data_IF_539131169559
#
_entry.id   IF_539131169559
#
_cell.length_a   1.000
_cell.length_b   1.000
_cell.length_c   1.000
_cell.angle_alpha   90.00
_cell.angle_beta   90.00
_cell.angle_gamma   90.00
#
_symmetry.space_group_name_H-M   'P 1'
#
loop_
_entity.id
_entity.type
_entity.pdbx_description
1 polymer ?
#
# COMPACT_ATOMS: atom_id res chain seq x y z
N UNK A 1 11.17 -12.41 9.52
CA UNK A 1 10.39 -14.12 8.55
C UNK A 1 8.45 -13.96 9.29
N UNK A 2 8.35 -12.76 8.84
CA UNK A 2 7.07 -12.10 8.62
C UNK A 2 6.07 -12.79 7.96
N UNK A 3 4.90 -13.85 8.38
CA UNK A 3 3.73 -14.25 7.77
C UNK A 3 2.79 -14.44 7.41
N UNK A 4 2.37 -12.75 8.89
CA UNK A 4 1.10 -12.83 8.60
C UNK A 4 0.91 -11.29 8.51
N UNK A 5 0.46 -10.58 7.15
CA UNK A 5 -0.01 -9.29 7.26
C UNK A 5 -1.64 -9.08 7.22
N UNK A 6 -1.95 -7.92 7.77
CA UNK A 6 -3.35 -7.08 7.56
C UNK A 6 -3.26 -6.31 6.86
N UNK A 7 -4.35 -6.18 5.85
CA UNK A 7 -4.40 -5.18 4.56
C UNK A 7 -5.81 -4.78 5.19
N UNK A 8 -5.67 -3.28 5.36
CA UNK A 8 -7.01 -2.09 5.60
C UNK A 8 -7.29 -1.06 4.05
N UNK A 9 -8.26 -1.29 3.81
CA UNK A 9 -8.54 -0.71 2.91
C UNK A 9 -8.13 -1.29 1.66
N UNK A 10 -9.37 -2.11 0.71
CA UNK A 10 -9.64 -3.30 0.01
C UNK A 10 -9.71 -2.51 -1.40
N UNK A 11 -9.19 -1.32 -1.43
CA UNK A 11 -9.53 -0.20 -2.88
C UNK A 11 -8.50 -0.64 -3.99
N UNK A 12 -8.47 0.24 -5.15
CA UNK A 12 -7.32 0.04 -6.42
C UNK A 12 -6.27 -0.92 -5.96
N UNK A 13 -5.19 -0.47 -4.68
CA UNK A 13 -4.12 -0.94 -4.45
C UNK A 13 -3.82 -1.76 -3.75
N UNK A 14 -5.13 -2.91 -3.38
CA UNK A 14 -4.79 -3.76 -2.93
C UNK A 14 -4.63 -5.54 -3.20
N UNK A 15 -4.64 -5.52 -4.52
CA UNK A 15 -4.35 -6.74 -5.32
C UNK A 15 -2.61 -6.25 -4.87
N UNK A 16 -2.03 -5.32 -5.50
CA UNK A 16 -0.85 -5.09 -6.04
C UNK A 16 0.17 -5.11 -4.54
N UNK A 17 -0.60 -4.81 -3.24
CA UNK A 17 0.03 -4.73 -2.11
C UNK A 17 0.07 -6.52 -1.97
N UNK A 18 -0.88 -7.34 -1.49
CA UNK A 18 -1.23 -8.67 -1.21
C UNK A 18 -0.39 -9.40 -2.41
N UNK A 19 -0.41 -9.25 -3.72
CA UNK A 19 0.67 -9.89 -4.36
C UNK A 19 2.12 -9.59 -4.34
N UNK A 20 2.52 -8.22 -3.82
CA UNK A 20 4.16 -7.95 -3.52
C UNK A 20 4.44 -8.70 -2.16
N UNK A 21 4.02 -8.44 -1.27
CA UNK A 21 3.90 -9.03 0.21
C UNK A 21 4.31 -10.37 0.02
N UNK A 22 3.52 -11.32 -0.94
CA UNK A 22 3.24 -12.73 -0.42
C UNK A 22 4.60 -12.77 -1.40
N UNK A 23 4.92 -12.31 -2.37
CA UNK A 23 6.14 -12.60 -3.52
C UNK A 23 7.46 -12.05 -2.67
N UNK A 24 7.58 -11.05 -2.41
CA UNK A 24 8.57 -10.44 -1.84
C UNK A 24 8.96 -11.22 -0.36
N UNK A 25 8.19 -10.81 0.18
CA UNK A 25 8.26 -10.52 1.79
C UNK A 25 7.83 -12.11 2.06
N UNK A 26 6.95 -13.25 1.35
CA UNK A 26 6.87 -14.42 1.98
C UNK A 26 6.11 -14.64 2.84
N UNK A 27 4.54 -13.67 2.88
CA UNK A 27 3.49 -13.65 3.52
C UNK A 27 2.52 -14.79 2.93
N UNK A 28 2.19 -15.63 3.78
CA UNK A 28 1.37 -16.83 4.05
C UNK A 28 -0.05 -16.15 4.13
N UNK A 29 -0.42 -15.53 5.29
CA UNK A 29 -1.91 -15.22 5.45
C UNK A 29 -1.85 -13.67 5.65
N UNK A 30 -2.74 -13.35 4.63
CA UNK A 30 -3.33 -11.94 4.19
C UNK A 30 -5.15 -12.21 5.06
N UNK A 31 -4.92 -10.84 6.08
CA UNK A 31 -6.24 -10.98 6.47
C UNK A 31 -6.39 -9.59 6.46
N UNK A 32 -7.80 -9.36 5.60
CA UNK A 32 -8.24 -8.07 5.41
C UNK A 32 -9.69 -7.52 5.78
N UNK A 33 -9.68 -6.27 5.63
CA UNK A 33 -11.09 -5.75 6.41
C UNK A 33 -10.94 -4.28 5.14
N UNK A 34 -12.32 -4.01 4.93
CA UNK A 34 -12.75 -2.39 4.62
C UNK A 34 -14.03 -2.39 4.78
N UNK A 35 -14.40 -1.11 5.40
CA UNK A 35 -15.77 -0.84 5.41
C UNK A 35 -16.68 -0.85 4.37
N UNK A 36 -16.02 -1.04 2.60
CA UNK A 36 -17.19 -1.52 1.69
C UNK A 36 -16.87 -2.87 1.84
N UNK A 37 -17.78 -4.02 2.02
CA UNK A 37 -18.10 -5.70 2.06
C UNK A 37 -17.67 -5.56 0.27
N UNK A 38 -18.35 -4.85 -0.88
CA UNK A 38 -17.90 -5.08 -2.19
C UNK A 38 -16.34 -5.07 -2.66
N UNK A 39 -15.70 -3.95 -1.82
CA UNK A 39 -14.22 -3.80 -2.40
C UNK A 39 -13.71 -5.12 -1.49
N UNK A 40 -13.62 -5.81 -0.71
CA UNK A 40 -13.14 -6.92 0.25
C UNK A 40 -13.79 -8.39 -0.93
N UNK A 41 -15.02 -8.30 -1.13
CA UNK A 41 -15.48 -9.11 -1.95
C UNK A 41 -14.56 -9.18 -3.46
N UNK A 42 -14.19 -8.21 -3.83
CA UNK A 42 -13.38 -7.95 -5.19
C UNK A 42 -12.04 -8.67 -5.19
N UNK A 43 -11.34 -7.92 -4.17
CA UNK A 43 -9.77 -8.39 -3.94
C UNK A 43 -10.62 -10.04 -3.96
N UNK A 44 -10.67 -10.45 -3.14
CA UNK A 44 -10.54 -12.82 -2.63
C UNK A 44 -11.17 -12.55 -4.18
N UNK A 45 -12.07 -12.01 -4.72
CA UNK A 45 -12.00 -13.14 -6.05
C UNK A 45 -11.18 -12.58 -7.09
N UNK A 46 -10.50 -11.73 -7.27
CA UNK A 46 -9.42 -11.33 -7.62
C UNK A 46 -7.85 -11.93 -7.48
N UNK A 47 -7.94 -12.23 -6.34
CA UNK A 47 -6.59 -13.05 -5.55
C UNK A 47 -6.96 -14.77 -6.10
N UNK A 48 -8.25 -15.02 -5.75
CA UNK A 48 -8.78 -16.47 -5.81
C UNK A 48 -8.13 -17.16 -7.17
N UNK A 49 -7.83 -16.10 -8.31
CA UNK A 49 -8.33 -15.94 -9.53
C UNK A 49 -6.62 -16.25 -9.74
N UNK A 50 -6.01 -15.89 -9.27
CA UNK A 50 -4.16 -16.39 -9.32
C UNK A 50 -3.64 -17.45 -8.87
N UNK A 51 -3.74 -18.23 -10.06
CA UNK A 51 -3.10 -19.87 -9.38
C UNK A 51 -1.58 -19.70 -8.66
N UNK A 52 -0.87 -18.52 -8.83
CA UNK A 52 0.52 -18.42 -8.11
C UNK A 52 -0.09 -17.64 -6.58
N UNK A 53 -0.95 -17.65 -6.40
CA UNK A 53 -1.52 -17.49 -5.13
C UNK A 53 -2.16 -18.14 -4.22
N UNK A 54 -2.49 -19.47 -4.71
CA UNK A 54 -2.48 -20.36 -4.03
C UNK A 54 -2.45 -20.90 -2.66
N UNK A 55 -1.24 -20.87 -2.35
CA UNK A 55 -0.85 -20.72 -0.97
C UNK A 55 -0.83 -19.59 0.02
N UNK A 56 -1.07 -18.61 -0.44
CA UNK A 56 -2.02 -17.37 0.16
C UNK A 56 -3.24 -17.52 0.54
N UNK A 57 -3.19 -17.92 2.13
CA UNK A 57 -4.46 -18.24 2.67
C UNK A 57 -5.23 -16.46 2.95
N UNK A 58 -5.93 -16.52 2.27
CA UNK A 58 -7.20 -15.00 2.34
C UNK A 58 -7.99 -14.87 3.58
N UNK A 59 -7.81 -14.59 4.68
CA UNK A 59 -8.79 -13.99 6.02
C UNK A 59 -10.19 -12.89 5.71
N UNK A 60 -11.20 -12.92 5.98
CA UNK A 60 -11.89 -11.50 5.71
C UNK A 60 -12.23 -11.44 7.42
N UNK A 61 -11.88 -10.44 8.04
CA UNK A 61 -12.31 -9.78 8.96
C UNK A 61 -13.24 -8.95 9.31
N UNK A 62 -13.73 -8.52 10.74
CA UNK A 62 -15.24 -7.96 10.73
C UNK A 62 -14.75 -6.50 11.58
N UNK A 63 -13.29 -6.21 11.93
CA UNK A 63 -12.86 -5.40 12.25
C UNK A 63 -11.40 -5.03 12.13
N UNK A 64 -11.03 -3.34 11.78
CA UNK A 64 -9.11 -3.25 11.53
C UNK A 64 -8.15 -3.96 13.00
N UNK A 65 -8.95 -4.19 14.25
CA UNK A 65 -8.34 -4.55 15.61
C UNK A 65 -8.33 -5.68 15.56
N UNK A 66 -9.13 -7.02 14.38
CA UNK A 66 -9.51 -8.40 14.73
C UNK A 66 -8.28 -8.64 13.06
N UNK A 67 -8.63 -8.00 12.05
CA UNK A 67 -7.44 -7.97 11.01
C UNK A 67 -5.35 -7.68 11.66
N UNK A 68 -5.37 -6.66 12.57
CA UNK A 68 -4.06 -6.54 13.20
C UNK A 68 -3.18 -7.48 14.34
N UNK A 69 -4.43 -8.25 14.94
CA UNK A 69 -4.09 -9.07 15.91
C UNK A 69 -3.15 -10.13 16.09
N UNK A 70 -1.99 -10.02 16.64
CA UNK A 70 -0.76 -10.66 15.63
C UNK A 70 -0.15 -10.90 14.08
N UNK A 71 -0.79 -9.61 13.53
CA UNK A 71 0.02 -9.70 12.51
C UNK A 71 1.03 -9.20 12.36
N UNK A 72 2.43 -9.23 11.31
CA UNK A 72 4.07 -9.05 11.61
C UNK A 72 3.77 -7.78 10.70
N UNK A 73 3.16 -7.60 9.95
CA UNK A 73 2.91 -6.51 8.91
C UNK A 73 1.26 -6.02 8.75
N UNK A 74 1.16 -4.44 9.15
CA UNK A 74 0.01 -4.23 8.93
C UNK A 74 0.38 -2.74 7.69
N UNK A 75 -0.59 -2.76 6.71
CA UNK A 75 -0.96 -1.71 5.60
C UNK A 75 -2.19 -1.46 5.52
N UNK A 76 -2.35 0.11 5.77
CA UNK A 76 -3.79 0.94 5.87
C UNK A 76 -3.11 1.43 4.47
N UNK A 77 -4.09 1.14 3.43
CA UNK A 77 -4.27 1.64 2.04
C UNK A 77 -5.48 2.33 2.05
N UNK A 78 -6.58 3.16 2.55
CA UNK A 78 -7.83 3.37 2.57
C UNK A 78 -8.01 5.00 1.63
N UNK A 79 -9.14 4.97 0.87
CA UNK A 79 -9.32 6.48 0.24
C UNK A 79 -9.92 7.37 0.53
N UNK A 80 -10.39 7.65 1.82
CA UNK A 80 -11.48 8.42 2.57
C UNK A 80 -10.31 9.58 2.46
N UNK A 81 -11.18 10.88 2.41
CA UNK A 81 -10.61 12.23 2.14
C UNK A 81 -10.31 12.96 3.50
N UNK A 82 -10.45 12.26 4.73
CA UNK A 82 -10.85 12.73 6.20
C UNK A 82 -9.48 12.44 6.70
N UNK A 83 -9.14 12.68 8.08
CA UNK A 83 -8.90 12.26 8.65
C UNK A 83 -9.86 10.78 9.62
N UNK A 84 -9.39 9.98 9.02
CA UNK A 84 -9.67 8.77 9.34
C UNK A 84 -9.12 7.92 10.40
N UNK A 85 -9.12 7.55 11.53
CA UNK A 85 -8.39 6.61 12.69
C UNK A 85 -8.74 5.41 12.40
N UNK A 86 -7.62 4.51 11.88
CA UNK A 86 -7.99 3.51 11.26
C UNK A 86 -6.79 2.66 12.35
N UNK A 87 -5.82 3.04 12.79
CA UNK A 87 -5.08 2.48 13.81
C UNK A 87 -4.92 2.92 14.94
N UNK A 88 -5.15 2.42 16.56
CA UNK A 88 -5.05 3.00 17.45
C UNK A 88 -3.92 2.22 18.09
N UNK A 89 -3.61 2.59 19.45
CA UNK A 89 -1.79 2.13 20.08
C UNK A 89 -2.59 0.62 20.61
N UNK A 90 -3.73 0.37 20.71
CA UNK A 90 -4.26 -1.28 21.60
C UNK A 90 -3.89 -2.03 19.77
N UNK A 91 -3.74 -1.72 19.16
CA UNK A 91 -3.79 -2.78 17.66
C UNK A 91 -2.50 -2.86 17.83
N UNK A 92 -1.50 -2.17 18.09
CA UNK A 92 0.05 -2.46 17.64
C UNK A 92 0.84 -3.04 18.80
N UNK A 93 1.33 -3.84 18.33
CA UNK A 93 2.01 -4.77 18.60
C UNK A 93 3.79 -4.72 18.55
N UNK A 94 4.63 -5.14 19.80
CA UNK A 94 5.99 -5.14 19.36
C UNK A 94 6.68 -6.09 18.42
N UNK A 95 7.54 -5.49 17.69
CA UNK A 95 8.35 -6.14 16.16
C UNK A 95 7.14 -6.09 15.17
N UNK A 96 5.90 -4.95 15.56
CA UNK A 96 5.23 -5.04 14.18
C UNK A 96 5.80 -3.97 13.18
N UNK A 97 5.43 -4.43 11.61
CA UNK A 97 5.60 -3.45 10.98
C UNK A 97 4.52 -2.36 10.38
N UNK A 98 4.54 -1.45 9.77
CA UNK A 98 3.33 -0.95 9.35
C UNK A 98 3.87 0.24 8.54
N UNK A 99 2.83 0.03 7.32
CA UNK A 99 2.76 0.86 6.22
C UNK A 99 1.83 2.01 5.82
N UNK A 100 1.83 3.17 6.17
CA UNK A 100 1.05 4.23 6.01
C UNK A 100 1.05 4.72 4.90
N UNK A 101 -0.24 3.85 4.08
CA UNK A 101 -0.31 4.72 2.82
C UNK A 101 -1.07 5.61 1.99
N UNK A 102 -2.47 5.14 2.80
CA UNK A 102 -3.44 6.24 2.43
C UNK A 102 -3.04 7.18 2.70
N UNK A 103 -2.47 8.23 3.75
CA UNK A 103 -2.17 9.52 3.73
C UNK A 103 -1.29 10.28 2.91
N UNK A 104 -1.91 11.07 1.94
CA UNK A 104 -1.56 11.20 0.45
C UNK A 104 -1.86 12.89 0.31
N UNK A 105 -2.10 13.37 1.23
CA UNK A 105 -2.67 14.99 1.62
C UNK A 105 -2.87 15.80 2.50
N UNK A 106 -2.67 17.26 2.83
CA UNK A 106 -2.56 17.67 3.97
C UNK A 106 -3.94 17.83 4.99
N UNK A 107 -4.10 16.87 5.90
CA UNK A 107 -4.81 17.04 7.20
C UNK A 107 -5.77 15.55 6.78
N UNK A 108 -4.88 14.67 6.05
CA UNK A 108 -5.32 13.27 5.80
C UNK A 108 -4.42 12.43 6.52
N UNK A 109 -4.89 11.41 7.72
CA UNK A 109 -3.98 10.24 8.35
C UNK A 109 -4.96 9.64 8.15
N UNK A 110 -3.98 8.46 8.96
CA UNK A 110 -4.86 6.55 9.31
C UNK A 110 -4.40 6.61 10.08
N UNK A 111 -3.46 7.14 11.35
CA UNK A 111 -2.79 6.58 12.41
C UNK A 111 -3.69 7.89 13.27
N UNK A 112 -3.81 6.82 14.70
CA UNK A 112 -4.22 8.02 15.43
C UNK A 112 -2.61 8.51 16.06
N UNK A 113 -2.20 9.83 16.14
CA UNK A 113 -0.79 10.45 16.65
C UNK A 113 -0.50 9.79 17.45
N UNK A 114 -1.18 8.98 19.07
CA UNK A 114 -0.47 7.94 20.06
C UNK A 114 0.43 6.99 19.55
N UNK A 115 0.03 6.68 18.13
CA UNK A 115 0.87 5.49 17.21
C UNK A 115 2.28 6.14 17.19
N UNK A 116 2.57 7.22 16.59
CA UNK A 116 3.62 7.54 16.56
C UNK A 116 4.10 7.96 17.81
N UNK A 117 3.90 7.89 19.07
CA UNK A 117 4.82 8.53 20.25
C UNK A 117 4.71 7.33 21.10
N UNK A 118 4.68 5.72 20.69
CA UNK A 118 4.52 4.40 21.39
C UNK A 118 6.15 4.24 21.40
N UNK A 119 6.48 3.40 22.69
CA UNK A 119 7.84 3.39 22.61
C UNK A 119 8.60 2.22 21.95
N UNK A 120 10.28 2.21 21.53
CA UNK A 120 10.50 1.57 20.31
C UNK A 120 10.09 1.94 18.72
N UNK A 121 9.15 3.13 18.52
CA UNK A 121 8.58 3.71 17.30
C UNK A 121 9.77 4.58 16.67
N UNK A 122 9.95 3.42 15.45
CA UNK A 122 11.03 4.10 14.05
C UNK A 122 10.02 4.20 13.20
N UNK A 123 10.17 5.65 12.63
CA UNK A 123 9.40 6.19 11.24
C UNK A 123 10.76 6.41 10.56
N UNK A 124 9.62 5.85 9.26
CA UNK A 124 11.25 5.75 8.07
C UNK A 124 9.97 6.38 7.29
N UNK A 125 10.47 7.72 6.05
CA UNK A 125 9.89 8.65 5.24
C UNK A 125 10.63 8.70 4.01
N UNK A 126 10.23 8.63 2.65
CA UNK A 126 10.19 8.67 1.29
C UNK A 126 11.22 9.46 1.43
N UNK A 127 10.51 11.18 1.51
CA UNK A 127 10.99 12.16 1.47
C UNK A 127 10.10 13.48 2.36
N UNK A 128 11.45 13.31 3.59
CA UNK A 128 10.73 14.26 5.04
C UNK A 128 10.39 15.97 4.76
N UNK A 129 10.59 15.94 3.71
CA UNK A 129 9.73 17.49 3.68
C UNK A 129 8.24 17.74 3.04
N UNK A 130 8.40 16.81 2.17
CA UNK A 130 6.58 16.04 1.83
C UNK A 130 6.32 15.53 2.61
N UNK A 131 6.51 14.17 3.32
CA UNK A 131 5.60 13.48 4.60
C UNK A 131 5.28 14.31 5.64
N UNK A 132 6.18 15.57 5.96
CA UNK A 132 5.78 16.49 6.85
C UNK A 132 4.19 17.64 6.63
N UNK A 133 4.13 17.34 5.54
CA UNK A 133 2.59 18.27 5.11
C UNK A 133 2.05 17.35 4.49
N UNK A 134 1.98 16.01 4.44
CA UNK A 134 1.28 14.90 3.33
C UNK A 134 1.06 13.47 4.58
N UNK A 135 2.09 13.15 5.17
CA UNK A 135 2.33 12.12 5.90
C UNK A 135 1.39 11.87 6.89
N UNK A 136 1.93 10.93 7.45
CA UNK A 136 1.47 10.46 8.88
C UNK A 136 1.87 11.56 9.78
N UNK A 137 3.48 11.80 9.71
CA UNK A 137 4.14 12.60 10.77
C UNK A 137 3.69 14.07 10.25
N UNK A 138 2.52 14.45 9.51
CA UNK A 138 2.19 15.71 9.98
C UNK A 138 1.33 16.12 11.26
N UNK A 139 1.00 15.33 11.85
CA UNK A 139 0.71 15.08 13.27
C UNK A 139 1.52 15.48 14.43
N UNK A 140 2.47 14.84 14.04
CA UNK A 140 4.28 15.42 15.02
C UNK A 140 4.75 17.16 14.96
N UNK A 141 5.13 17.44 15.77
CA UNK A 141 6.01 18.54 15.91
C UNK A 141 6.92 18.95 14.87
N UNK A 142 7.86 19.29 14.68
CA UNK A 142 8.56 19.81 13.46
C UNK A 142 9.95 19.17 13.84
N UNK A 143 10.45 18.67 14.97
CA UNK A 143 11.92 18.23 15.45
C UNK A 143 11.55 16.71 16.08
N UNK A 144 10.16 16.28 15.63
CA UNK A 144 10.11 14.69 15.33
C UNK A 144 10.74 13.76 14.60
N UNK A 145 11.78 13.04 15.14
CA UNK A 145 12.90 12.17 14.46
C UNK A 145 11.91 11.32 13.79
N UNK A 146 12.68 11.59 12.13
CA UNK A 146 12.33 10.24 10.95
C UNK A 146 13.71 10.22 10.66
N UNK A 147 13.60 8.79 9.80
CA UNK A 147 14.67 8.47 9.00
C UNK A 147 14.26 8.40 7.22
N UNK A 148 14.78 8.84 6.40
CA UNK A 148 14.83 8.53 5.18
C UNK A 148 15.48 7.60 4.71
N UNK A 149 14.20 7.04 3.80
CA UNK A 149 14.44 5.94 3.23
C UNK A 149 15.88 5.60 2.41
N UNK A 150 16.05 7.10 1.57
CA UNK A 150 17.25 6.75 1.28
C UNK A 150 18.66 6.76 2.00
N UNK A 151 18.60 7.38 3.39
CA UNK A 151 19.34 6.31 4.62
C UNK A 151 19.54 4.97 4.39
N UNK A 152 18.47 4.50 4.79
CA UNK A 152 18.21 2.96 5.00
C UNK A 152 19.08 2.46 3.74
N UNK A 153 18.27 2.32 2.60
CA UNK A 153 19.21 1.90 1.21
C UNK A 153 20.56 1.94 1.65
N UNK A 154 21.11 3.40 1.19
CA UNK A 154 22.51 3.10 1.66
C UNK A 154 23.36 3.16 2.85
N UNK A 155 22.81 2.21 3.91
CA UNK A 155 23.21 1.50 5.02
C UNK A 155 24.19 2.64 5.82
N UNK A 156 23.45 3.91 5.59
CA UNK A 156 23.97 4.82 6.85
C UNK A 156 22.92 4.71 8.13
N UNK A 157 21.49 4.30 8.32
CA UNK A 157 20.99 4.05 9.22
C UNK A 157 20.42 2.59 9.15
N UNK A 158 20.10 1.94 10.30
CA UNK A 158 19.75 0.62 10.51
C UNK A 158 18.58 1.44 10.73
N UNK A 159 16.98 0.86 10.21
CA UNK A 159 16.04 1.32 10.84
C UNK A 159 14.90 0.39 11.54
N UNK A 160 15.39 -0.93 11.80
CA UNK A 160 15.07 -1.97 12.76
C UNK A 160 16.31 -2.25 13.44
N UNK A 161 16.20 -1.93 14.69
CA UNK A 161 17.44 -2.41 15.62
C UNK A 161 17.83 -3.28 16.44
N UNK A 162 15.69 -3.73 17.17
CA UNK A 162 15.94 -5.25 17.52
C UNK A 162 14.45 -5.50 17.25
N UNK A 163 14.62 -6.72 17.51
CA UNK A 163 13.36 -7.43 17.30
C UNK A 163 12.07 -6.93 17.44
N UNK A 164 11.87 -6.38 18.68
CA UNK A 164 10.92 -5.28 19.53
C UNK A 164 10.29 -3.84 18.49
N UNK A 165 11.44 -3.61 17.70
CA UNK A 165 11.49 -1.98 17.35
C UNK A 165 9.37 -2.15 16.76
N UNK A 166 9.28 -1.06 16.72
CA UNK A 166 7.73 -0.63 15.38
C UNK A 166 8.80 -0.22 14.81
N UNK A 167 8.19 -0.41 13.34
CA UNK A 167 8.58 0.60 12.10
C UNK A 167 7.70 0.90 11.17
N UNK A 168 7.34 1.83 11.23
CA UNK A 168 6.79 2.81 10.45
C UNK A 168 6.87 3.01 9.41
N UNK A 169 6.60 2.87 8.10
CA UNK A 169 6.84 3.14 6.66
C UNK A 169 5.78 4.39 6.54
N UNK A 170 5.99 5.47 6.33
CA UNK A 170 5.05 6.19 6.22
C UNK A 170 5.38 7.29 4.58
N UNK A 171 4.45 6.48 3.62
CA UNK A 171 4.72 6.33 2.16
C UNK A 171 3.34 7.64 2.23
N UNK A 172 4.02 8.49 1.60
CA UNK A 172 2.96 8.92 0.50
C UNK A 172 3.60 9.22 -1.03
N UNK A 173 4.21 8.95 -1.89
CA UNK A 173 4.56 8.69 -2.65
C UNK A 173 5.56 10.12 -3.56
N UNK A 174 6.13 10.17 -3.97
CA UNK A 174 6.88 11.66 -4.49
C UNK A 174 7.34 11.35 -6.32
N UNK A 175 7.32 12.20 -6.72
CA UNK A 175 7.38 12.29 -8.74
C UNK A 175 9.10 11.50 -8.55
N UNK A 176 9.85 11.09 -7.95
CA UNK A 176 11.02 10.25 -8.32
C UNK A 176 11.11 8.74 -8.50
N UNK A 177 9.53 8.78 -7.81
CA UNK A 177 9.39 7.48 -8.12
C UNK A 177 8.74 6.86 -9.29
N UNK A 178 7.86 7.94 -9.82
CA UNK A 178 7.08 7.74 -11.21
C UNK A 178 8.04 7.98 -12.49
N UNK A 179 9.22 8.66 -11.97
CA UNK A 179 10.51 8.94 -12.77
C UNK A 179 10.91 7.62 -13.62
N UNK A 180 11.36 7.34 -12.05
CA UNK A 180 12.11 5.72 -12.27
C UNK A 180 11.61 4.67 -12.74
N UNK A 181 9.87 4.79 -12.38
CA UNK A 181 9.12 3.59 -13.42
C UNK A 181 9.56 3.55 -14.72
N UNK A 182 8.95 4.89 -15.10
CA UNK A 182 8.52 5.54 -16.22
C UNK A 182 10.05 5.42 -17.21
N UNK A 183 11.61 5.31 -16.51
CA UNK A 183 12.43 4.92 -16.61
C UNK A 183 12.87 3.39 -17.19
N UNK A 184 12.16 2.73 -16.13
CA UNK A 184 12.35 1.36 -16.32
C UNK A 184 11.09 0.54 -17.34
N UNK A 185 9.99 1.48 -17.71
CA UNK A 185 9.27 0.80 -18.52
C UNK A 185 9.62 1.10 -20.36
N UNK A 186 10.78 2.49 -20.25
CA UNK A 186 11.34 3.11 -21.48
C UNK A 186 12.59 1.95 -21.76
N UNK A 187 13.08 1.62 -20.70
CA UNK A 187 14.35 0.70 -20.96
C UNK A 187 14.20 -0.23 -21.74
N UNK A 188 12.85 -1.48 -20.67
CA UNK A 188 12.26 -2.98 -21.21
C UNK A 188 11.50 -2.71 -22.75
N UNK A 189 11.01 -1.42 -23.35
CA UNK A 189 10.33 -1.08 -24.56
C UNK A 189 11.59 -1.41 -25.64
N UNK A 190 12.74 -0.15 -25.17
CA UNK A 190 13.91 -0.12 -26.28
C UNK A 190 14.79 -1.58 -26.19
N UNK A 191 14.81 -2.53 -25.51
CA UNK A 191 15.36 -3.19 -25.57
C UNK A 191 14.41 -4.53 -26.10
N UNK A 192 12.72 -4.15 -26.43
CA UNK A 192 12.27 -5.08 -27.24
C UNK A 192 11.87 -6.34 -26.16
N UNK A 193 11.87 -6.14 -25.07
CA UNK A 193 11.32 -6.75 -23.70
C UNK A 193 9.62 -6.66 -23.93
N UNK A 194 9.31 -5.83 -23.65
CA UNK A 194 7.80 -4.91 -24.30
C UNK A 194 7.32 -4.74 -25.21
N UNK A 195 6.05 -4.77 -25.45
CA UNK A 195 5.63 -4.49 -27.16
C UNK A 195 5.40 -2.62 -26.91
N UNK A 196 5.52 -2.03 -28.14
CA UNK A 196 4.67 -0.78 -27.94
C UNK A 196 3.08 -0.78 -27.79
N UNK A 197 2.16 0.15 -27.58
CA UNK A 197 1.14 0.19 -27.43
C UNK A 197 0.90 1.85 -27.03
N UNK A 198 0.22 2.33 -27.92
CA UNK A 198 -0.23 3.58 -27.85
C UNK A 198 -2.00 3.99 -26.88
N UNK A 199 -1.92 4.30 -25.75
CA UNK A 199 -2.26 4.11 -24.39
C UNK A 199 -3.26 5.24 -24.44
N UNK A 200 -4.69 5.18 -24.28
CA UNK A 200 -4.61 6.66 -23.75
C UNK A 200 -4.93 6.59 -22.20
N UNK A 201 -4.33 7.68 -22.13
CA UNK A 201 -3.95 7.93 -20.35
C UNK A 201 -4.92 8.89 -19.28
N UNK A 202 -6.05 8.63 -19.64
CA UNK A 202 -7.21 8.83 -19.37
C UNK A 202 -8.34 7.73 -19.43
N UNK A 203 -8.20 6.16 -18.92
CA UNK A 203 -8.85 5.31 -18.71
C UNK A 203 -10.25 5.54 -18.31
N UNK A 204 -11.58 5.40 -19.32
CA UNK A 204 -12.83 5.34 -18.07
C UNK A 204 -12.83 3.93 -17.59
N UNK A 205 -12.80 3.76 -16.28
CA UNK A 205 -12.97 2.52 -15.25
C UNK A 205 -14.38 2.44 -15.24
N UNK A 206 -14.69 0.92 -15.45
CA UNK A 206 -16.00 1.11 -15.08
C UNK A 206 -16.37 0.62 -13.48
N UNK A 207 -15.56 0.07 -12.65
CA UNK A 207 -14.65 0.21 -11.52
C UNK A 207 -14.09 0.73 -10.98
N UNK A 208 -13.52 2.53 -10.45
CA UNK A 208 -12.23 2.80 -10.16
C UNK A 208 -11.70 2.00 -8.34
N UNK A 209 -12.48 0.95 -8.07
CA UNK A 209 -11.45 0.26 -7.36
C UNK A 209 -11.03 -0.84 -7.57
N UNK A 210 -11.47 -1.63 -8.39
CA UNK A 210 -11.05 -2.66 -9.75
C UNK A 210 -9.95 -2.23 -10.56
N UNK A 211 -9.28 -1.43 -10.47
CA UNK A 211 -7.78 -1.71 -11.25
C UNK A 211 -6.93 -2.54 -12.21
N UNK A 212 -6.96 -3.79 -10.97
CA UNK A 212 -6.75 -4.96 -11.13
C UNK A 212 -6.94 -5.73 -12.26
N UNK A 213 -8.50 -5.85 -11.88
CA UNK A 213 -9.50 -6.29 -12.78
C UNK A 213 -9.52 -5.81 -13.95
N UNK A 214 -9.15 -4.73 -14.53
CA UNK A 214 -8.77 -3.87 -15.43
C UNK A 214 -7.70 -4.65 -16.16
N UNK A 215 -6.56 -5.24 -15.69
CA UNK A 215 -5.41 -5.60 -16.50
C UNK A 215 -5.72 -7.18 -16.67
N UNK A 216 -6.65 -7.93 -15.50
CA UNK A 216 -7.11 -9.07 -16.10
C UNK A 216 -7.52 -9.63 -17.48
N UNK A 217 -8.30 -8.17 -17.68
CA UNK A 217 -9.76 -8.09 -18.42
C UNK A 217 -8.55 -7.49 -20.04
N UNK A 218 -7.64 -7.03 -20.17
CA UNK A 218 -6.56 -6.85 -20.84
C UNK A 218 -5.67 -7.58 -21.31
N UNK A 219 -5.58 -8.95 -20.68
CA UNK A 219 -4.43 -10.09 -20.84
C UNK A 219 -5.99 -11.38 -21.56
N UNK A 220 -7.01 -10.61 -21.32
CA UNK A 220 -8.03 -11.33 -22.09
C UNK A 220 -8.62 -10.69 -23.61
N UNK A 221 -7.96 -10.35 -24.06
CA UNK A 221 -8.47 -9.47 -25.60
C UNK A 221 -9.86 -8.59 -25.41
N UNK A 222 -10.08 -8.26 -24.11
CA UNK A 222 -11.47 -7.17 -24.27
C UNK A 222 -10.84 -5.60 -24.08
N UNK A 223 -10.75 -5.03 -24.85
CA UNK A 223 -10.61 -3.66 -24.86
C UNK A 223 -12.11 -3.29 -25.90
N UNK A 224 -12.99 -2.80 -25.25
CA UNK A 224 -14.23 -2.41 -25.73
C UNK A 224 -13.60 -1.34 -26.52
N UNK A 225 -13.96 -0.71 -27.38
CA UNK A 225 -13.73 0.51 -28.09
C UNK A 225 -14.55 1.58 -27.53
N UNK A 226 -14.34 2.81 -27.30
CA UNK A 226 -15.05 3.90 -27.43
C UNK A 226 -16.08 4.33 -28.17
N UNK A 227 -17.09 3.89 -27.60
CA UNK A 227 -18.16 5.41 -28.79
C UNK A 227 -17.63 6.37 -28.75
N UNK A 228 -17.42 6.93 -29.53
CA UNK A 228 -17.46 8.53 -29.99
C UNK A 228 -18.31 8.78 -29.73
N UNK A 229 -18.66 10.26 -28.84
CA UNK A 229 -19.48 10.87 -28.57
C UNK A 229 -19.28 11.96 -29.78
N UNK A 230 -20.01 11.56 -30.69
CA UNK A 230 -20.41 12.93 -31.79
C UNK A 230 -20.98 13.98 -31.18
N UNK A 231 -20.10 15.27 -31.56
CA UNK A 231 -20.23 16.71 -31.06
C UNK A 231 -21.80 17.02 -31.43
#
# INVERSE_FOLDING_TARGET
>A
DSRVMALIGNGAQSEFQAIAFHRLCGIRELRVYDVDPLATAKLVRNLAAMPELADLRVVRTHSASEACKGADIVTTVTADKRNAVILTPPMIAPGMHINGVGGDCPGKTELHADVLRLPDMRVVVEFEPQSRIEGEIQQMPADYPVIELAQVLRGEVVARRSASDITLFDSVGFALEDYSALRFLRALISQQRLGRRDLDLVPVLDDPKDLFGGTLAGQRGMVRPRKRRTA
#
